data_IF_297190715363
#
_entry.id   IF_297190715363
#
_cell.length_a   1.000
_cell.length_b   1.000
_cell.length_c   1.000
_cell.angle_alpha   90.00
_cell.angle_beta   90.00
_cell.angle_gamma   90.00
#
_symmetry.space_group_name_H-M   'P 1'
#
loop_
_entity.id
_entity.type
_entity.pdbx_description
1 polymer ?
#
# COMPACT_ATOMS: atom_id res chain seq x y z
N UNK A 1 6.39 -17.95 -3.63
CA UNK A 1 5.98 -16.73 -4.04
C UNK A 1 6.45 -16.22 -2.35
N UNK A 2 8.01 -14.96 -2.64
CA UNK A 2 8.29 -14.87 -1.55
C UNK A 2 7.76 -13.34 -1.27
N UNK A 3 6.23 -13.78 -0.16
CA UNK A 3 4.99 -13.04 -0.20
C UNK A 3 5.75 -11.26 0.21
N UNK A 4 6.91 -11.18 1.18
CA UNK A 4 7.93 -9.57 1.80
C UNK A 4 8.57 -9.48 0.43
N UNK A 5 8.72 -10.33 -0.52
CA UNK A 5 9.32 -9.52 -1.49
C UNK A 5 7.90 -8.76 -2.80
N UNK A 6 7.07 -9.17 -2.75
CA UNK A 6 6.46 -8.89 -3.92
C UNK A 6 5.38 -7.97 -3.08
N UNK A 7 5.23 -7.70 -1.52
CA UNK A 7 4.78 -6.78 -0.83
C UNK A 7 5.56 -5.73 -1.02
N UNK A 8 7.10 -5.90 -0.73
CA UNK A 8 7.88 -4.56 -1.00
C UNK A 8 7.88 -4.17 -2.48
N UNK A 9 7.38 -4.66 -3.74
CA UNK A 9 7.56 -4.39 -4.61
C UNK A 9 6.44 -3.17 -4.80
N UNK A 10 4.95 -4.02 -4.89
CA UNK A 10 3.78 -3.50 -4.76
C UNK A 10 3.96 -2.27 -3.69
N UNK A 11 4.49 -2.21 -2.86
CA UNK A 11 4.92 -0.89 -2.02
C UNK A 11 5.39 0.00 -2.40
N UNK A 12 6.80 -0.49 -3.93
CA UNK A 12 7.08 0.46 -4.42
C UNK A 12 6.61 1.31 -5.95
N UNK A 13 5.81 0.41 -5.93
CA UNK A 13 4.77 0.76 -6.95
C UNK A 13 3.91 1.85 -6.59
N UNK A 14 3.15 1.72 -5.59
CA UNK A 14 2.03 2.47 -4.98
C UNK A 14 2.55 3.54 -4.42
N UNK A 15 3.71 3.85 -3.99
CA UNK A 15 4.52 4.87 -3.73
C UNK A 15 5.19 5.91 -4.56
N UNK A 16 5.35 5.19 -6.09
CA UNK A 16 5.34 5.85 -7.16
C UNK A 16 4.03 6.60 -7.48
N UNK A 17 3.24 5.56 -7.79
CA UNK A 17 1.19 6.28 -8.34
C UNK A 17 1.07 7.33 -6.89
N UNK A 18 1.14 7.33 -5.90
CA UNK A 18 1.06 8.61 -4.98
C UNK A 18 1.78 9.93 -5.58
N UNK A 19 3.11 9.72 -5.57
CA UNK A 19 4.07 10.94 -6.05
C UNK A 19 3.45 11.19 -7.51
N UNK A 20 3.24 10.76 -8.08
CA UNK A 20 2.94 11.08 -9.59
C UNK A 20 1.49 11.55 -9.69
N UNK A 21 0.90 11.12 -8.85
CA UNK A 21 -0.88 11.51 -8.68
C UNK A 21 -0.45 12.87 -8.23
N UNK A 22 -0.14 13.22 -7.13
CA UNK A 22 0.28 14.36 -6.70
C UNK A 22 1.01 15.51 -7.27
N UNK A 23 2.16 15.82 -8.41
CA UNK A 23 2.76 15.72 -9.04
C UNK A 23 1.50 16.46 -10.25
N UNK A 24 0.38 15.54 -11.04
CA UNK A 24 -0.66 15.75 -11.48
C UNK A 24 -1.80 16.56 -11.19
N UNK A 25 -1.66 16.02 -10.34
CA UNK A 25 -2.92 17.04 -9.15
C UNK A 25 -2.68 18.94 -9.36
N UNK A 26 -1.43 18.77 -8.74
CA UNK A 26 -0.42 20.05 -8.50
C UNK A 26 -0.50 20.91 -9.97
N UNK A 27 0.43 19.92 -10.96
CA UNK A 27 -0.19 20.57 -12.67
C UNK A 27 -1.24 20.71 -13.44
N UNK A 28 -2.33 19.76 -12.76
CA UNK A 28 -3.58 20.10 -13.48
C UNK A 28 -4.18 21.44 -12.72
N UNK A 29 -3.86 21.87 -11.33
CA UNK A 29 -4.51 23.04 -10.93
C UNK A 29 -3.67 24.45 -11.36
N UNK A 30 -2.67 24.29 -12.17
CA UNK A 30 -1.64 25.40 -12.58
C UNK A 30 -2.05 25.32 -13.76
N UNK A 31 -2.88 24.35 -14.60
CA UNK A 31 -3.22 24.85 -16.12
C UNK A 31 -3.73 25.64 -16.63
N UNK A 32 -3.24 26.69 -17.32
CA UNK A 32 -4.04 27.83 -17.95
C UNK A 32 -4.63 27.92 -19.12
N UNK A 33 -4.77 26.22 -19.66
CA UNK A 33 -5.51 26.38 -20.69
C UNK A 33 -7.24 26.01 -20.55
N UNK A 34 -7.05 25.49 -19.40
CA UNK A 34 -8.32 25.10 -19.24
C UNK A 34 -8.69 26.23 -17.83
N UNK A 35 -10.24 26.44 -17.91
CA UNK A 35 -10.72 27.20 -17.08
C UNK A 35 -10.78 27.06 -15.51
N UNK A 36 -10.80 27.85 -14.44
CA UNK A 36 -11.09 27.66 -13.22
C UNK A 36 -12.05 25.97 -12.80
N UNK A 37 -12.96 25.85 -13.69
CA UNK A 37 -14.22 24.50 -13.38
C UNK A 37 -13.21 23.43 -13.76
N UNK A 38 -12.65 23.74 -15.36
CA UNK A 38 -11.72 22.03 -15.44
C UNK A 38 -10.71 21.77 -14.77
N UNK A 39 -9.81 23.10 -14.02
CA UNK A 39 -8.37 23.18 -13.42
C UNK A 39 -8.87 22.29 -12.12
N UNK A 40 -10.06 22.40 -11.50
CA UNK A 40 -10.11 22.39 -10.05
C UNK A 40 -11.03 20.67 -10.43
N UNK A 41 -11.57 20.07 -11.41
CA UNK A 41 -12.18 19.22 -12.03
C UNK A 41 -10.54 17.98 -12.11
N UNK A 42 -9.95 18.47 -13.17
CA UNK A 42 -8.55 17.73 -13.50
C UNK A 42 -7.94 17.25 -11.81
N UNK A 43 -7.66 18.30 -11.14
CA UNK A 43 -6.71 18.39 -9.95
C UNK A 43 -7.32 16.91 -8.87
N UNK A 44 -8.96 17.31 -8.51
CA UNK A 44 -9.39 16.00 -7.85
C UNK A 44 -9.63 14.51 -8.84
N UNK A 45 -9.75 14.42 -10.08
CA UNK A 45 -9.88 13.07 -10.16
C UNK A 45 -8.40 12.82 -10.16
N UNK A 46 -7.28 13.37 -10.21
CA UNK A 46 -5.62 13.14 -10.00
C UNK A 46 -5.34 12.53 -8.34
N UNK A 47 -6.26 13.72 -6.98
CA UNK A 47 -6.35 13.32 -5.89
C UNK A 47 -6.74 12.27 -5.42
N UNK A 48 -8.32 11.83 -6.17
CA UNK A 48 -8.71 10.58 -5.95
C UNK A 48 -7.89 9.40 -6.05
N UNK A 49 -7.27 9.64 -7.62
CA UNK A 49 -5.87 8.35 -7.56
C UNK A 49 -4.63 8.48 -6.34
N UNK A 50 -4.38 9.45 -6.15
CA UNK A 50 -3.60 9.54 -4.73
C UNK A 50 -4.80 8.78 -3.62
N UNK A 51 -5.74 9.39 -3.14
CA UNK A 51 -6.03 8.81 -2.23
C UNK A 51 -6.51 7.28 -2.27
N UNK A 52 -6.71 6.65 -3.36
CA UNK A 52 -6.45 4.83 -3.74
C UNK A 52 -5.33 4.27 -3.34
N UNK A 53 -4.08 5.09 -3.98
CA UNK A 53 -3.13 4.69 -3.81
C UNK A 53 -2.10 4.30 -1.93
N UNK A 54 -2.94 5.18 -1.44
CA UNK A 54 -2.35 5.83 0.15
C UNK A 54 -2.94 4.67 0.71
N UNK A 55 -4.42 4.53 0.13
CA UNK A 55 -5.13 3.34 1.10
C UNK A 55 -4.68 1.75 0.73
N UNK A 56 -4.34 1.73 -0.18
CA UNK A 56 -3.86 0.63 -0.61
C UNK A 56 -2.26 0.48 -0.08
N UNK A 57 -1.34 1.62 0.05
CA UNK A 57 -0.13 1.47 1.29
C UNK A 57 -0.59 1.61 3.03
N UNK A 58 -1.60 2.02 3.31
CA UNK A 58 -1.62 1.68 4.32
C UNK A 58 -2.26 0.56 4.83
N UNK A 59 -2.65 -0.48 3.84
CA UNK A 59 -3.13 -1.90 4.14
C UNK A 59 -1.65 -2.69 4.46
N UNK A 60 -0.76 -2.60 3.49
CA UNK A 60 0.35 -3.33 3.00
C UNK A 60 0.65 -3.19 4.58
N UNK A 61 0.95 -1.73 5.09
CA UNK A 61 1.57 -1.16 6.67
C UNK A 61 0.87 -1.85 7.60
N UNK A 62 -0.27 -2.07 7.67
CA UNK A 62 -1.45 -2.98 8.40
C UNK A 62 -0.94 -4.35 8.53
N UNK A 63 -0.65 -4.88 7.34
CA UNK A 63 -0.23 -6.78 7.10
C UNK A 63 0.90 -6.32 7.43
N UNK A 64 1.70 -5.61 7.57
CA UNK A 64 3.33 -5.68 8.14
C UNK A 64 3.34 -5.76 9.67
N UNK A 65 2.18 -4.65 9.95
CA UNK A 65 2.47 -4.60 11.61
C UNK A 65 1.93 -5.94 12.29
N UNK A 66 0.73 -6.72 11.32
CA UNK A 66 0.40 -7.78 12.13
C UNK A 66 1.57 -8.85 12.04
N UNK A 67 2.21 -9.20 10.82
CA UNK A 67 2.96 -9.87 10.81
C UNK A 67 4.29 -10.02 11.72
N UNK A 68 4.66 -8.93 12.07
CA UNK A 68 5.58 -8.44 12.95
C UNK A 68 5.67 -8.75 13.83
N UNK A 69 4.32 -8.57 14.55
CA UNK A 69 3.59 -9.05 16.11
C UNK A 69 3.13 -10.56 16.54
N UNK A 70 2.59 -11.26 14.71
CA UNK A 70 3.02 -12.61 14.94
C UNK A 70 4.58 -13.07 15.04
N UNK A 71 5.89 -12.77 14.37
CA UNK A 71 6.73 -12.88 14.58
C UNK A 71 7.40 -13.09 15.83
N UNK A 72 7.20 -11.74 17.06
CA UNK A 72 7.29 -11.81 18.28
C UNK A 72 6.28 -12.91 18.72
N UNK A 73 5.58 -13.44 18.48
CA UNK A 73 4.86 -14.54 19.46
C UNK A 73 5.25 -15.79 19.46
N UNK A 74 5.68 -15.91 18.16
CA UNK A 74 6.66 -16.94 17.97
C UNK A 74 8.11 -17.36 18.52
N UNK A 75 9.16 -15.90 18.61
CA UNK A 75 10.13 -15.99 19.45
C UNK A 75 9.76 -16.47 20.54
N UNK A 76 8.42 -15.45 21.76
CA UNK A 76 8.53 -15.75 22.86
C UNK A 76 7.79 -17.28 23.34
N UNK A 77 7.28 -17.98 22.14
CA UNK A 77 6.82 -19.31 22.41
C UNK A 77 7.71 -19.68 22.25
N UNK A 78 8.90 -19.88 21.50
CA UNK A 78 9.92 -21.04 20.88
C UNK A 78 10.73 -20.69 22.24
N UNK A 79 11.21 -18.84 22.79
CA UNK A 79 11.91 -19.27 24.31
C UNK A 79 11.37 -19.75 25.28
N UNK A 80 10.56 -19.99 25.62
CA UNK A 80 9.53 -21.21 26.38
C UNK A 80 9.45 -23.04 26.30
N UNK A 81 10.02 -22.84 25.12
CA UNK A 81 10.13 -24.41 25.13
C UNK A 81 9.34 -24.91 24.49
N UNK A 82 8.12 -23.97 23.55
CA UNK A 82 6.87 -24.82 22.85
C UNK A 82 7.14 -24.78 21.37
N UNK A 83 7.15 -25.97 20.78
CA UNK A 83 7.30 -26.11 19.53
C UNK A 83 5.90 -25.42 18.61
N UNK A 84 6.41 -25.33 17.61
CA UNK A 84 5.25 -24.20 16.75
C UNK A 84 6.07 -24.45 15.37
N UNK A 85 4.32 -25.24 14.88
CA UNK A 85 4.05 -25.58 13.26
C UNK A 85 3.81 -23.96 12.68
N UNK A 86 4.14 -23.02 11.47
CA UNK A 86 3.58 -22.73 11.02
C UNK A 86 2.88 -23.07 9.88
N UNK A 87 1.40 -23.53 9.50
CA UNK A 87 0.94 -23.73 8.54
C UNK A 87 0.28 -22.86 7.59
N UNK A 88 1.04 -22.67 6.14
CA UNK A 88 0.64 -21.91 5.33
C UNK A 88 -0.24 -22.56 4.51
N UNK A 89 -1.69 -22.36 4.72
CA UNK A 89 -2.50 -23.15 3.62
C UNK A 89 -2.95 -22.26 2.44
N UNK A 90 -2.38 -22.54 1.35
CA UNK A 90 -2.63 -22.20 -0.13
C UNK A 90 -4.44 -22.31 -0.65
N UNK A 91 -4.74 -21.25 -0.38
CA UNK A 91 -6.19 -21.11 -0.73
C UNK A 91 -5.91 -21.34 -2.50
N UNK A 92 -6.37 -22.33 -2.86
CA UNK A 92 -6.65 -22.62 -4.10
C UNK A 92 -8.02 -21.75 -4.68
N UNK A 93 -7.86 -20.45 -5.08
CA UNK A 93 -8.55 -19.52 -5.77
C UNK A 93 -9.12 -20.21 -6.65
N UNK A 94 -10.73 -20.72 -6.61
CA UNK A 94 -11.50 -21.02 -7.69
C UNK A 94 -11.90 -19.69 -8.70
#
# INVERSE_FOLDING_TARGET
MNVLRDDKELANELVQCCDYSLFRARTAFFNRSLDIHGRLAEAERWMHEFMRCKRDLDELVRKKEEHDKLVQLVEVMKERGIDIAVIVRKSDGQ
#
